data_IF_901917170184
#
_entry.id   IF_901917170184
#
_cell.length_a   1.000
_cell.length_b   1.000
_cell.length_c   1.000
_cell.angle_alpha   90.00
_cell.angle_beta   90.00
_cell.angle_gamma   90.00
#
_symmetry.space_group_name_H-M   'P 1'
#
loop_
_entity.id
_entity.type
_entity.pdbx_description
1 polymer ?
#
# COMPACT_ATOMS: atom_id res chain seq x y z
N UNK A 1 -18.01 27.13 -21.06
CA UNK A 1 -17.72 26.38 -19.69
C UNK A 1 -18.55 24.97 -19.78
N UNK A 2 -17.78 23.46 -20.57
CA UNK A 2 -18.71 22.59 -21.01
C UNK A 2 -18.87 21.60 -19.70
N UNK A 3 -20.41 21.61 -19.03
CA UNK A 3 -20.69 20.38 -18.19
C UNK A 3 -20.27 19.17 -18.22
N UNK A 4 -20.20 18.70 -19.09
CA UNK A 4 -18.87 17.46 -19.84
C UNK A 4 -17.47 17.29 -18.75
N UNK A 5 -16.74 18.12 -19.28
CA UNK A 5 -15.33 18.27 -18.23
C UNK A 5 -15.39 18.48 -17.17
N UNK A 6 -16.99 18.90 -16.26
CA UNK A 6 -16.79 18.69 -15.05
C UNK A 6 -17.20 17.43 -14.52
N UNK A 7 -18.08 16.82 -15.08
CA UNK A 7 -18.56 15.35 -15.06
C UNK A 7 -17.11 14.51 -15.35
N UNK A 8 -16.66 14.53 -16.16
CA UNK A 8 -15.26 13.78 -16.35
C UNK A 8 -14.04 13.80 -15.24
N UNK A 9 -13.95 15.25 -14.64
CA UNK A 9 -13.02 15.08 -13.60
C UNK A 9 -14.03 14.63 -12.20
N UNK A 10 -15.11 14.75 -11.61
CA UNK A 10 -15.81 14.20 -11.02
C UNK A 10 -15.83 12.59 -10.77
N UNK A 11 -15.75 12.32 -12.19
CA UNK A 11 -15.77 10.89 -11.74
C UNK A 11 -14.18 10.08 -11.95
N UNK A 12 -13.11 11.17 -12.32
CA UNK A 12 -11.92 10.85 -12.40
C UNK A 12 -11.42 10.72 -10.64
N UNK A 13 -11.95 12.05 -10.13
CA UNK A 13 -11.94 12.23 -8.67
C UNK A 13 -12.23 10.63 -8.00
N UNK A 14 -13.53 10.25 -8.08
CA UNK A 14 -13.90 8.88 -7.39
C UNK A 14 -13.12 7.86 -7.61
N UNK A 15 -13.00 7.69 -9.05
CA UNK A 15 -11.73 7.26 -9.43
C UNK A 15 -10.31 6.53 -8.71
N UNK A 16 -9.95 7.92 -8.71
CA UNK A 16 -8.60 7.93 -7.94
C UNK A 16 -8.96 7.78 -6.27
N UNK A 17 -10.07 8.20 -6.01
CA UNK A 17 -9.97 8.02 -4.57
C UNK A 17 -10.16 6.43 -3.53
N UNK A 18 -10.90 5.54 -4.96
CA UNK A 18 -11.07 4.21 -4.57
C UNK A 18 -9.29 3.54 -4.71
N UNK A 19 -8.60 4.13 -5.21
CA UNK A 19 -7.01 3.65 -4.89
C UNK A 19 -6.76 4.28 -3.36
N UNK A 20 -6.96 3.52 -2.25
CA UNK A 20 -6.85 3.42 -1.00
C UNK A 20 -5.21 3.76 -1.21
N UNK A 21 -5.00 5.06 -1.09
CA UNK A 21 -3.16 5.08 -0.87
C UNK A 21 -2.89 3.56 0.51
N UNK A 22 -2.48 2.90 -0.22
CA UNK A 22 -1.66 1.68 0.52
C UNK A 22 -0.21 2.15 0.86
N UNK A 23 -0.05 2.87 1.98
CA UNK A 23 0.61 2.89 2.81
C UNK A 23 1.10 1.50 2.82
N UNK A 24 2.20 1.20 2.55
CA UNK A 24 2.79 -0.05 2.12
C UNK A 24 2.74 -0.65 3.63
N UNK A 25 1.22 -0.92 4.51
CA UNK A 25 1.11 -2.20 5.16
C UNK A 25 1.46 -3.44 4.86
N UNK A 26 3.05 -3.37 4.55
CA UNK A 26 3.62 -5.00 4.37
C UNK A 26 2.71 -5.92 5.42
N UNK A 27 2.34 -6.93 5.02
CA UNK A 27 1.12 -7.99 5.71
C UNK A 27 2.60 -8.39 6.56
N UNK A 28 2.15 -8.61 7.72
CA UNK A 28 3.01 -9.81 8.53
C UNK A 28 3.07 -10.66 8.23
N UNK A 29 3.75 -11.42 7.11
CA UNK A 29 3.86 -13.00 7.09
C UNK A 29 4.61 -13.46 8.42
N UNK A 30 4.29 -15.26 8.18
CA UNK A 30 4.52 -15.94 9.19
C UNK A 30 5.95 -16.12 9.79
N UNK A 31 7.01 -15.82 8.13
CA UNK A 31 8.73 -15.17 8.37
C UNK A 31 8.76 -14.38 9.39
N UNK A 32 7.52 -13.11 9.25
CA UNK A 32 8.34 -11.59 9.93
C UNK A 32 7.87 -12.23 11.09
N UNK A 33 7.24 -12.88 11.59
CA UNK A 33 7.09 -13.57 13.21
C UNK A 33 8.29 -14.05 13.69
N UNK A 34 9.25 -14.83 13.12
CA UNK A 34 10.45 -15.83 12.86
C UNK A 34 10.90 -15.18 13.89
N UNK A 35 11.06 -14.07 12.57
CA UNK A 35 12.13 -13.44 13.05
C UNK A 35 12.30 -12.06 14.54
N UNK A 36 11.25 -12.36 15.08
CA UNK A 36 11.15 -11.99 17.02
C UNK A 36 10.62 -10.35 16.72
N UNK A 37 10.24 -9.77 17.73
CA UNK A 37 9.52 -8.44 18.13
C UNK A 37 10.19 -6.88 17.66
N UNK A 38 10.11 -6.42 16.63
CA UNK A 38 10.47 -5.27 15.64
C UNK A 38 11.28 -5.38 14.53
N UNK A 39 11.21 -7.18 14.09
CA UNK A 39 12.36 -6.95 13.15
C UNK A 39 10.99 -7.86 11.82
N UNK A 40 11.61 -7.86 10.55
CA UNK A 40 10.73 -8.61 9.65
C UNK A 40 12.13 -9.09 8.83
N UNK A 41 11.01 -10.03 8.17
CA UNK A 41 11.78 -11.13 7.37
C UNK A 41 11.91 -10.51 5.94
N UNK A 42 13.20 -9.73 5.41
CA UNK A 42 13.78 -9.66 4.29
C UNK A 42 13.27 -10.89 3.07
N UNK A 43 12.45 -10.80 2.28
CA UNK A 43 12.61 -12.57 1.19
C UNK A 43 13.67 -11.40 -0.22
N UNK A 44 14.37 -10.56 -0.32
CA UNK A 44 15.64 -10.16 -1.05
C UNK A 44 16.26 -10.58 -0.89
N UNK A 45 16.90 -10.75 1.01
CA UNK A 45 18.00 -10.80 1.39
C UNK A 45 17.86 -12.25 2.73
N UNK A 46 16.68 -12.88 2.36
CA UNK A 46 16.57 -13.86 2.74
C UNK A 46 17.04 -13.83 4.68
N UNK A 47 16.96 -12.73 4.62
CA UNK A 47 17.85 -12.20 6.31
C UNK A 47 16.02 -11.26 7.25
N UNK A 48 16.28 -11.74 8.32
CA UNK A 48 15.62 -10.48 9.38
C UNK A 48 16.05 -9.34 9.33
N UNK A 49 15.53 -8.19 8.94
CA UNK A 49 16.13 -7.03 9.49
C UNK A 49 15.43 -6.04 10.62
N UNK A 50 15.68 -5.51 11.10
CA UNK A 50 15.03 -4.46 11.61
C UNK A 50 14.05 -3.21 11.33
N UNK A 51 12.81 -3.27 11.77
CA UNK A 51 12.07 -2.24 11.28
C UNK A 51 12.49 -0.63 11.77
#
# INVERSE_FOLDING_TARGET
MNVFHSFLIVFLGLALSSVDAQIATRQETWEDKACGPRAYYNYARHTCLPF
#
